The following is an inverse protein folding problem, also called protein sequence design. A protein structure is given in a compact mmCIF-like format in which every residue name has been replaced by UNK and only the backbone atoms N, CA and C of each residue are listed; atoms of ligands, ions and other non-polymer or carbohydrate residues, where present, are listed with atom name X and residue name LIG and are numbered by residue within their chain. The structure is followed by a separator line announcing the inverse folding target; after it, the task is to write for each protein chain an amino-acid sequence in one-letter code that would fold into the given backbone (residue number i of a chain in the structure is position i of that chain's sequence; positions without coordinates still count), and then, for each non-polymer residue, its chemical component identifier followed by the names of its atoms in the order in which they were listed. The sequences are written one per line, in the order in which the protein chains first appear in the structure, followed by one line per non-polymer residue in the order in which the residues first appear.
data_IF_553010982224
#
_entry.id   IF_553010982224
#
_cell.length_a   1.000
_cell.length_b   1.000
_cell.length_c   1.000
_cell.angle_alpha   90.00
_cell.angle_beta   90.00
_cell.angle_gamma   90.00
#
_symmetry.space_group_name_H-M   'P 1'
#
loop_
_entity.id
_entity.type
_entity.pdbx_description
1 polymer ?
#
# COMPACT_ATOMS: atom_id res chain seq x y z
N UNK A 1 2.20 -5.24 -50.16
CA UNK A 1 2.20 -5.37 -48.82
C UNK A 1 1.03 -4.81 -48.16
N UNK A 2 0.25 -5.97 -47.78
CA UNK A 2 -1.06 -5.88 -46.87
C UNK A 2 -1.09 -5.03 -45.90
N UNK A 3 -2.10 -4.17 -45.72
CA UNK A 3 -2.12 -3.27 -44.59
C UNK A 3 -2.64 -4.35 -43.22
N UNK A 4 -2.55 -5.15 -43.34
CA UNK A 4 -2.60 -6.42 -42.08
C UNK A 4 -1.21 -6.52 -41.85
N UNK A 5 -0.20 -6.89 -42.31
CA UNK A 5 1.30 -6.88 -42.07
C UNK A 5 1.53 -5.76 -41.40
N UNK A 6 1.36 -4.96 -41.96
CA UNK A 6 2.26 -3.55 -41.77
C UNK A 6 1.38 -3.35 -40.31
N UNK A 7 0.26 -3.52 -39.43
CA UNK A 7 -0.22 -3.63 -38.64
C UNK A 7 0.17 -4.47 -37.58
N UNK A 8 0.63 -5.74 -37.89
CA UNK A 8 0.79 -6.87 -36.98
C UNK A 8 2.50 -6.58 -36.65
N UNK A 9 3.19 -6.19 -37.70
CA UNK A 9 4.86 -5.83 -37.39
C UNK A 9 4.51 -4.58 -36.48
N UNK A 10 3.72 -3.88 -36.26
CA UNK A 10 3.71 -2.43 -35.33
C UNK A 10 3.13 -2.98 -33.65
N UNK A 11 2.64 -4.29 -33.82
CA UNK A 11 1.74 -4.49 -32.47
C UNK A 11 3.04 -5.82 -31.89
N UNK A 12 3.56 -6.58 -32.76
CA UNK A 12 5.22 -7.01 -32.93
C UNK A 12 6.25 -5.97 -32.19
N UNK A 13 6.49 -4.97 -32.37
CA UNK A 13 7.44 -4.03 -32.22
C UNK A 13 6.91 -3.60 -30.81
N UNK A 14 5.94 -2.84 -30.30
CA UNK A 14 5.30 -2.57 -28.94
C UNK A 14 5.10 -3.60 -28.15
N UNK A 15 5.16 -5.31 -28.59
CA UNK A 15 4.83 -6.07 -27.70
C UNK A 15 6.46 -6.18 -26.92
N UNK A 16 7.42 -6.20 -27.80
CA UNK A 16 9.04 -6.66 -27.43
C UNK A 16 9.61 -5.27 -27.00
N UNK A 17 9.04 -3.68 -27.45
CA UNK A 17 9.17 -2.56 -25.96
C UNK A 17 8.72 -2.78 -25.04
N UNK A 18 7.63 -2.98 -24.76
CA UNK A 18 6.96 -3.69 -23.39
C UNK A 18 7.34 -4.57 -22.78
N UNK A 19 7.55 -5.57 -23.31
CA UNK A 19 8.62 -6.49 -22.61
C UNK A 19 9.91 -6.28 -22.14
N UNK A 20 10.03 -5.38 -23.00
CA UNK A 20 11.86 -4.97 -22.37
C UNK A 20 11.75 -4.06 -20.94
N UNK A 21 10.47 -3.37 -20.89
CA UNK A 21 10.32 -2.32 -19.91
C UNK A 21 9.99 -3.02 -18.70
N UNK A 22 9.36 -4.15 -18.69
CA UNK A 22 8.80 -4.81 -17.27
C UNK A 22 10.17 -5.62 -17.31
N UNK A 23 10.76 -6.06 -18.09
CA UNK A 23 12.03 -6.91 -18.15
C UNK A 23 13.24 -5.48 -16.94
N UNK A 24 13.67 -4.33 -17.36
CA UNK A 24 13.56 -3.00 -16.28
C UNK A 24 13.30 -2.70 -15.00
N UNK A 25 12.37 -2.58 -15.34
CA UNK A 25 11.34 -2.56 -13.88
C UNK A 25 11.60 -4.15 -12.76
N UNK A 26 11.28 -5.32 -13.31
CA UNK A 26 11.68 -6.16 -12.43
C UNK A 26 13.55 -6.33 -11.86
N UNK A 27 14.36 -5.82 -12.52
CA UNK A 27 15.89 -6.15 -12.43
C UNK A 27 15.44 -4.83 -11.43
N UNK A 28 14.82 -3.93 -11.37
CA UNK A 28 15.04 -2.41 -10.75
C UNK A 28 14.00 -3.08 -9.53
N UNK A 29 12.95 -3.61 -8.96
CA UNK A 29 12.63 -4.44 -8.33
C UNK A 29 13.54 -5.29 -7.23
N UNK A 30 14.25 -6.20 -8.35
CA UNK A 30 15.02 -7.20 -7.13
C UNK A 30 16.31 -6.27 -7.07
N UNK A 31 16.64 -5.26 -7.41
CA UNK A 31 17.82 -4.15 -6.70
C UNK A 31 17.37 -3.41 -5.33
N UNK A 32 15.90 -3.48 -5.24
CA UNK A 32 15.41 -2.69 -4.32
C UNK A 32 15.58 -3.48 -2.93
N UNK A 33 15.09 -4.57 -3.27
CA UNK A 33 14.69 -6.10 -2.24
C UNK A 33 15.90 -6.58 -1.96
N UNK A 34 16.98 -6.61 -2.45
CA UNK A 34 18.61 -6.65 -2.07
C UNK A 34 19.14 -6.18 -1.74
N UNK A 35 18.77 -4.49 -2.02
CA UNK A 35 19.39 -3.12 -0.47
C UNK A 35 18.63 -3.00 0.91
N UNK A 36 17.63 -3.37 0.68
CA UNK A 36 16.35 -3.69 1.82
C UNK A 36 17.13 -4.78 3.08
N UNK A 37 17.72 -6.17 2.24
CA UNK A 37 17.74 -7.31 2.83
C UNK A 37 19.46 -6.91 2.85
N UNK A 38 20.29 -6.18 3.00
CA UNK A 38 21.57 -5.42 3.04
C UNK A 38 21.50 -4.66 4.37
N UNK A 39 20.73 -3.64 4.15
CA UNK A 39 20.58 -2.30 4.96
C UNK A 39 20.26 -2.72 6.97
N UNK A 40 19.76 -4.44 6.83
CA UNK A 40 19.33 -4.32 7.88
C UNK A 40 20.23 -4.47 9.38
N UNK A 41 21.60 -4.73 8.71
CA UNK A 41 22.73 -5.18 9.58
C UNK A 41 23.81 -4.13 10.23
N UNK A 42 23.49 -2.71 10.28
CA UNK A 42 24.25 -1.56 10.23
C UNK A 42 23.16 -0.56 10.81
N UNK A 43 23.42 -0.53 12.49
CA UNK A 43 23.14 0.60 13.18
C UNK A 43 22.25 0.34 14.34
N UNK A 44 23.16 -0.26 15.34
CA UNK A 44 22.71 -0.22 16.82
C UNK A 44 23.81 0.81 17.18
N UNK A 45 23.35 1.79 18.16
CA UNK A 45 24.22 2.55 18.55
C UNK A 45 23.49 3.77 18.60
N UNK A 46 23.42 4.77 20.09
CA UNK A 46 23.16 6.27 20.17
C UNK A 46 21.74 6.22 21.08
N UNK A 47 21.48 5.47 21.80
CA UNK A 47 21.39 6.55 23.55
C UNK A 47 21.01 8.02 22.99
N UNK A 48 19.46 8.05 23.62
CA UNK A 48 19.45 9.37 23.81
C UNK A 48 17.98 9.78 25.12
N UNK A 49 18.47 9.46 26.08
CA UNK A 49 17.70 9.99 27.31
C UNK A 49 17.51 11.43 27.08
N UNK A 50 15.63 11.51 26.98
CA UNK A 50 14.83 12.67 28.02
C UNK A 50 14.00 12.59 28.07
N UNK A 51 12.86 12.22 29.04
CA UNK A 51 12.17 13.44 30.29
C UNK A 51 11.01 13.67 29.42
N UNK A 52 9.77 13.29 29.51
CA UNK A 52 8.70 14.12 30.33
C UNK A 52 7.98 15.01 29.31
N UNK A 53 6.91 15.08 28.53
CA UNK A 53 6.06 15.84 28.59
C UNK A 53 4.36 15.64 28.77
N UNK A 54 3.88 15.34 30.20
CA UNK A 54 2.29 15.26 30.25
C UNK A 54 1.51 15.94 29.03
N UNK A 55 0.73 15.21 29.00
CA UNK A 55 -0.48 16.18 27.77
C UNK A 55 -1.82 14.87 28.17
N UNK A 56 -2.64 15.70 28.73
CA UNK A 56 -4.07 14.79 29.19
C UNK A 56 -5.00 15.16 27.79
N UNK A 57 -5.39 14.50 27.70
CA UNK A 57 -6.33 14.35 26.12
C UNK A 57 -7.25 13.27 26.27
N UNK A 58 -7.88 13.03 26.90
CA UNK A 58 -9.45 12.29 26.54
C UNK A 58 -9.82 10.87 26.29
N UNK A 59 -9.91 10.27 27.31
CA UNK A 59 -10.18 9.02 26.87
C UNK A 59 -11.50 8.65 26.05
N UNK A 60 -11.29 8.68 24.68
CA UNK A 60 -12.70 8.19 24.33
C UNK A 60 -12.82 6.62 24.44
N UNK A 61 -13.84 6.24 24.99
CA UNK A 61 -14.05 4.39 25.53
C UNK A 61 -14.80 3.66 23.94
N UNK A 62 -13.61 3.07 23.28
CA UNK A 62 -14.10 2.37 22.47
C UNK A 62 -14.09 0.88 22.87
N UNK A 63 -15.15 0.28 22.40
CA UNK A 63 -15.91 -0.89 23.24
C UNK A 63 -14.49 -1.89 22.62
N UNK A 64 -13.60 -2.96 23.45
CA UNK A 64 -12.85 -3.95 23.07
C UNK A 64 -13.64 -4.91 22.40
N UNK A 65 -13.90 -4.74 21.46
CA UNK A 65 -14.52 -6.10 20.52
C UNK A 65 -13.35 -7.45 20.16
N UNK A 66 -13.81 -8.40 20.16
CA UNK A 66 -12.60 -9.41 20.68
C UNK A 66 -11.72 -9.69 19.51
N UNK A 67 -10.79 -9.63 19.29
CA UNK A 67 -9.20 -9.53 18.41
C UNK A 67 -9.19 -10.66 17.39
N UNK A 68 -10.35 -11.09 16.62
CA UNK A 68 -9.86 -12.04 15.39
C UNK A 68 -8.88 -11.99 14.75
N UNK A 69 -7.79 -12.99 14.56
CA UNK A 69 -6.35 -12.67 13.69
C UNK A 69 -7.12 -13.18 12.30
N UNK A 70 -7.59 -11.61 12.06
CA UNK A 70 -7.61 -11.46 10.39
C UNK A 70 -6.73 -11.13 9.89
N UNK A 71 -6.07 -12.14 9.00
CA UNK A 71 -5.61 -11.73 7.84
C UNK A 71 -5.94 -10.26 7.27
N UNK A 72 -5.21 -9.32 7.16
CA UNK A 72 -5.94 -8.41 5.91
C UNK A 72 -5.95 -8.34 4.86
N UNK A 73 -7.05 -9.17 4.33
CA UNK A 73 -6.87 -9.51 2.82
C UNK A 73 -7.36 -8.15 1.98
N UNK A 74 -7.36 -7.99 0.76
CA UNK A 74 -7.62 -6.44 0.31
C UNK A 74 -8.94 -6.41 0.36
N UNK A 75 -9.84 -7.82 -0.04
CA UNK A 75 -11.74 -7.46 0.45
C UNK A 75 -11.91 -7.22 1.61
N UNK A 76 -11.24 -7.34 2.85
CA UNK A 76 -11.08 -7.22 4.45
C UNK A 76 -10.63 -5.45 4.06
N UNK A 77 -9.97 -4.92 4.00
CA UNK A 77 -9.91 -3.75 3.57
C UNK A 77 -10.74 -2.88 2.82
N UNK A 78 -11.20 -3.39 1.85
CA UNK A 78 -12.32 -2.89 1.17
C UNK A 78 -13.28 -2.44 1.54
N UNK A 79 -14.20 -3.67 2.88
CA UNK A 79 -15.43 -3.49 3.13
C UNK A 79 -15.17 -2.64 4.76
N UNK A 80 -13.81 -2.51 4.89
CA UNK A 80 -13.61 -1.32 6.18
C UNK A 80 -13.56 -0.21 5.73
N UNK A 81 -13.07 0.14 3.96
CA UNK A 81 -14.11 1.54 3.43
C UNK A 81 -15.06 1.97 3.28
N UNK A 82 -15.74 0.89 3.17
CA UNK A 82 -17.22 0.73 2.98
C UNK A 82 -18.19 0.81 4.46
N UNK A 83 -17.49 0.97 5.68
CA UNK A 83 -17.80 0.88 7.03
C UNK A 83 -17.22 2.01 7.41
N UNK A 84 -17.19 2.93 6.68
CA UNK A 84 -16.51 4.10 6.39
C UNK A 84 -15.27 4.89 7.45
N UNK A 85 -14.12 3.63 7.20
CA UNK A 85 -12.78 3.91 8.05
C UNK A 85 -11.86 4.34 6.68
N UNK A 86 -11.98 5.67 6.55
CA UNK A 86 -10.97 6.23 5.86
C UNK A 86 -9.72 6.22 5.77
N UNK A 87 -9.28 5.85 6.56
CA UNK A 87 -7.58 5.89 7.20
C UNK A 87 -7.19 4.71 7.32
N UNK A 88 -6.27 4.31 6.87
CA UNK A 88 -5.07 3.27 6.87
C UNK A 88 -4.88 3.09 8.08
N UNK A 89 -4.53 3.96 8.89
CA UNK A 89 -4.03 3.69 10.65
C UNK A 89 -5.07 2.92 11.16
N UNK A 90 -6.37 3.27 10.62
CA UNK A 90 -7.97 3.60 11.84
C UNK A 90 -8.03 1.11 10.98
N UNK A 91 -8.12 1.13 10.03
CA UNK A 91 -7.96 -0.09 9.72
C UNK A 91 -7.18 -0.90 9.77
N UNK A 92 -5.56 -0.59 10.06
CA UNK A 92 -4.67 -1.18 10.46
C UNK A 92 -4.94 -1.40 11.98
N UNK A 93 -5.46 -0.81 13.13
CA UNK A 93 -5.94 -1.18 14.22
C UNK A 93 -7.29 -2.25 14.57
N UNK A 94 -7.59 -2.16 13.22
CA UNK A 94 -9.06 -2.84 13.30
C UNK A 94 -8.25 -4.37 13.31
N UNK A 95 -7.70 -4.33 12.13
CA UNK A 95 -7.19 -5.91 11.60
C UNK A 95 -5.71 -6.32 12.38
N UNK A 96 -5.34 -5.57 13.65
CA UNK A 96 -3.89 -5.62 13.91
C UNK A 96 -2.78 -5.91 13.37
N UNK A 97 -2.70 -5.40 12.26
CA UNK A 97 -1.62 -5.66 10.98
C UNK A 97 -0.89 -4.26 10.96
N UNK A 98 0.35 -3.97 10.53
CA UNK A 98 0.60 -2.64 9.96
C UNK A 98 0.28 -1.64 8.57
N UNK A 99 0.02 -0.68 9.24
CA UNK A 99 -0.10 0.57 8.11
C UNK A 99 0.28 0.36 6.90
N UNK A 100 1.59 -0.14 6.72
CA UNK A 100 2.41 -0.74 5.63
C UNK A 100 1.39 -1.80 4.84
N UNK A 101 1.16 -2.80 5.62
CA UNK A 101 0.36 -3.75 4.70
C UNK A 101 -0.82 -2.95 3.95
N UNK A 102 -1.72 -2.58 5.02
CA UNK A 102 -2.57 -1.88 4.75
C UNK A 102 -2.62 -0.80 3.72
N UNK A 103 -1.84 -0.03 3.92
CA UNK A 103 -1.43 0.45 2.36
C UNK A 103 -1.01 0.24 1.00
N UNK A 104 0.03 -0.60 1.00
CA UNK A 104 -0.05 -1.90 0.14
C UNK A 104 -1.11 -2.50 -0.49
N UNK A 105 -2.21 -2.89 0.25
CA UNK A 105 -3.60 -3.08 -0.18
C UNK A 105 -4.36 -2.39 -0.70
N UNK A 106 -4.44 -1.31 0.15
CA UNK A 106 -5.22 0.42 -1.13
C UNK A 106 -4.50 0.24 -2.10
N UNK A 107 -3.01 0.46 -2.25
CA UNK A 107 -2.50 0.83 -3.82
C UNK A 107 -3.12 -0.63 -4.65
N UNK A 108 -3.04 -2.18 -4.35
CA UNK A 108 -2.96 -3.06 -5.20
C UNK A 108 -5.04 -2.77 -5.67
N UNK A 109 -5.88 -2.18 -4.46
CA UNK A 109 -7.16 -1.63 -4.93
C UNK A 109 -7.09 -0.66 -5.98
N UNK A 110 -6.49 0.34 -6.04
CA UNK A 110 -6.58 1.70 -6.42
C UNK A 110 -6.23 1.65 -7.97
N UNK A 111 -4.91 0.26 -8.25
CA UNK A 111 -4.62 -0.26 -9.20
C UNK A 111 -5.74 -0.82 -10.43
N UNK A 112 -6.88 -1.40 -9.27
CA UNK A 112 -8.17 -1.60 -9.98
C UNK A 112 -9.20 -0.79 -10.04
N UNK A 113 -8.85 -0.38 -9.37
CA UNK A 113 -9.60 1.43 -9.62
C UNK A 113 -11.53 1.23 -9.22
N UNK A 114 -10.97 0.00 -7.95
CA UNK A 114 -11.86 0.20 -6.74
C UNK A 114 -12.04 1.33 -5.63
N UNK A 115 -10.77 2.11 -5.67
CA UNK A 115 -10.91 3.00 -4.34
C UNK A 115 -9.63 3.94 -4.92
N UNK A 116 -10.07 4.97 -4.61
CA UNK A 116 -9.12 6.54 -4.26
C UNK A 116 -8.65 6.80 -3.15
N UNK A 117 -7.71 7.54 -3.81
CA UNK A 117 -6.71 8.13 -2.91
C UNK A 117 -7.08 9.97 -2.85
N UNK A 118 -7.50 10.62 -1.35
CA UNK A 118 -7.98 12.26 -1.96
C UNK A 118 -7.37 13.01 -0.33
N UNK A 119 -6.69 13.88 -0.04
CA UNK A 119 -6.29 14.56 0.41
C UNK A 119 -4.49 14.85 0.08
N UNK A 120 -3.76 15.07 1.05
CA UNK A 120 -2.55 15.56 1.23
C UNK A 120 -1.67 15.26 1.96
N UNK A 121 -0.09 14.43 2.03
CA UNK A 121 0.60 14.21 2.75
C UNK A 121 0.69 13.60 4.12
N UNK A 122 -0.19 14.58 4.65
CA UNK A 122 -0.32 14.18 5.97
C UNK A 122 -1.91 13.88 6.44
N UNK A 123 -3.00 14.09 5.37
CA UNK A 123 -4.34 13.88 5.40
C UNK A 123 -4.97 12.63 4.61
N UNK A 124 -4.15 11.76 4.21
CA UNK A 124 -4.40 10.42 3.08
C UNK A 124 -5.42 10.37 3.30
N UNK A 125 -6.59 10.34 2.75
CA UNK A 125 -7.81 9.36 2.81
C UNK A 125 -8.34 8.79 2.00
N UNK A 126 -8.71 7.48 1.85
CA UNK A 126 -9.18 6.44 1.24
C UNK A 126 -10.43 6.58 1.09
N UNK A 127 -10.90 6.62 -0.16
CA UNK A 127 -12.35 6.30 -0.91
C UNK A 127 -12.83 5.04 -1.41
N UNK A 128 -13.53 4.14 -1.42
CA UNK A 128 -13.94 3.05 -2.21
C UNK A 128 -15.22 3.91 -3.34
N UNK A 129 -14.69 3.19 -4.47
CA UNK A 129 -15.31 3.29 -5.47
C UNK A 129 -16.97 2.29 -5.03
N UNK A 130 -18.04 3.12 -4.81
CA UNK A 130 -19.19 2.24 -4.88
C UNK A 130 -19.70 1.75 -5.88
N UNK A 131 -19.58 0.66 -6.57
CA UNK A 131 -20.65 -0.47 -7.65
C UNK A 131 -21.72 -0.43 -7.02
#
# INVERSE_FOLDING_TARGET
MQPSEALAAKIEARITELKSEIAAHERALAALRGRKTAGASSTAAANGSRTRSQRNGRATRQARRPRRPRTASAEAVFDALKEGQDQASAIARQFGVSAAVVRNRLAELEEAGRVSRTGNRRSTRWRSHAS
#
